data_IF_188807764383
#
_entry.id   IF_188807764383
#
_cell.length_a   1.000
_cell.length_b   1.000
_cell.length_c   1.000
_cell.angle_alpha   90.00
_cell.angle_beta   90.00
_cell.angle_gamma   90.00
#
_symmetry.space_group_name_H-M   'P 1'
#
loop_
_entity.id
_entity.type
_entity.pdbx_description
1 polymer ?
#
# COMPACT_ATOMS: atom_id res chain seq x y z
N UNK A 1 -5.12 12.49 -5.64
CA UNK A 1 -5.95 11.82 -4.39
C UNK A 1 -7.49 10.63 -4.37
N UNK A 2 -8.19 11.58 -5.32
CA UNK A 2 -9.68 11.19 -5.02
C UNK A 2 -9.62 9.71 -6.02
N UNK A 3 -8.93 9.27 -6.83
CA UNK A 3 -9.39 7.83 -7.52
C UNK A 3 -8.77 6.98 -6.40
N UNK A 4 -8.65 6.79 -5.80
CA UNK A 4 -8.38 6.02 -4.10
C UNK A 4 -10.11 5.72 -4.05
N UNK A 5 -11.00 6.32 -4.25
CA UNK A 5 -11.87 6.21 -3.27
C UNK A 5 -13.14 5.51 -4.34
N UNK A 6 -12.54 5.60 -5.48
CA UNK A 6 -13.29 4.59 -6.81
C UNK A 6 -13.19 3.49 -6.70
N UNK A 7 -13.60 2.03 -7.07
CA UNK A 7 -13.59 0.63 -7.03
C UNK A 7 -14.36 0.05 -8.27
N UNK A 8 -13.60 -0.94 -8.63
CA UNK A 8 -14.57 -1.65 -9.41
C UNK A 8 -15.32 -2.78 -9.46
N UNK A 9 -15.50 -3.45 -7.95
CA UNK A 9 -16.16 -4.37 -8.38
C UNK A 9 -16.62 -4.29 -6.51
N UNK A 10 -17.37 -5.56 -5.79
CA UNK A 10 -17.36 -5.56 -4.38
C UNK A 10 -16.18 -6.28 -3.85
N UNK A 11 -15.33 -7.16 -4.36
CA UNK A 11 -14.45 -8.05 -3.99
C UNK A 11 -13.12 -7.12 -4.03
N UNK A 12 -13.25 -6.18 -5.03
CA UNK A 12 -11.99 -5.15 -4.75
C UNK A 12 -12.19 -4.59 -3.86
N UNK A 13 -12.96 -4.18 -3.65
CA UNK A 13 -13.34 -2.41 -2.41
C UNK A 13 -12.85 -3.44 -1.31
N UNK A 14 -13.68 -4.91 -1.29
CA UNK A 14 -13.78 -5.53 -0.08
C UNK A 14 -12.22 -5.83 0.90
N UNK A 15 -11.30 -6.22 -0.02
CA UNK A 15 -9.69 -6.52 -0.03
C UNK A 15 -9.59 -5.22 0.22
N UNK A 16 -9.72 -4.30 -0.67
CA UNK A 16 -8.93 -2.90 0.07
C UNK A 16 -9.50 -2.57 1.06
N UNK A 17 -10.33 -2.64 1.82
CA UNK A 17 -10.65 -1.96 3.01
C UNK A 17 -10.34 -2.63 3.92
N UNK A 18 -10.49 -4.24 4.34
CA UNK A 18 -9.66 -5.09 4.93
C UNK A 18 -8.30 -4.79 5.26
N UNK A 19 -7.18 -4.46 4.25
CA UNK A 19 -5.98 -4.32 4.10
C UNK A 19 -5.71 -3.00 4.92
N UNK A 20 -6.50 -1.98 4.67
CA UNK A 20 -6.67 -0.93 4.65
C UNK A 20 -6.60 -0.33 6.11
N UNK A 21 -8.07 -0.98 6.74
CA UNK A 21 -8.20 -1.42 8.07
C UNK A 21 -7.04 -2.00 8.88
N UNK A 22 -6.68 -2.86 8.34
CA UNK A 22 -5.38 -4.09 8.88
C UNK A 22 -4.18 -3.34 9.62
N UNK A 23 -3.36 -2.76 8.36
CA UNK A 23 -2.60 -1.84 7.84
C UNK A 23 -2.51 -0.86 9.06
N UNK A 24 -3.83 -0.45 8.58
CA UNK A 24 -4.34 1.32 8.99
C UNK A 24 -3.90 1.40 10.42
N UNK A 25 -4.90 0.29 11.55
CA UNK A 25 -4.85 0.02 12.50
C UNK A 25 -3.46 -0.09 13.24
N UNK A 26 -2.29 -0.69 12.82
CA UNK A 26 -0.95 -0.95 13.17
C UNK A 26 -0.74 0.66 13.64
N UNK A 27 -0.66 1.42 12.57
CA UNK A 27 0.32 2.89 12.51
C UNK A 27 -0.77 3.62 13.25
N UNK A 28 -2.70 3.99 13.17
CA UNK A 28 -3.17 4.79 14.25
C UNK A 28 -2.58 4.83 15.68
N UNK A 29 -2.79 3.22 15.78
CA UNK A 29 -2.49 2.71 17.29
C UNK A 29 -1.12 2.92 17.90
N UNK A 30 -0.12 3.22 17.11
CA UNK A 30 1.53 3.25 17.03
C UNK A 30 1.91 4.81 17.29
N UNK A 31 1.15 5.64 16.37
CA UNK A 31 1.80 6.65 15.66
C UNK A 31 0.79 7.86 15.51
N UNK A 32 -1.11 7.32 15.99
CA UNK A 32 -2.01 7.74 15.53
C UNK A 32 -2.17 8.33 14.47
N UNK A 33 -4.07 8.73 14.03
CA UNK A 33 -4.52 9.28 13.59
C UNK A 33 -3.92 10.04 12.01
N UNK A 34 -3.58 11.12 13.16
CA UNK A 34 -2.77 12.47 11.93
C UNK A 34 -1.46 11.59 10.97
N UNK A 35 -0.52 10.75 11.38
CA UNK A 35 0.64 10.02 10.77
C UNK A 35 -0.19 8.94 9.47
N UNK A 36 -0.60 8.55 9.98
CA UNK A 36 -1.75 7.50 9.08
C UNK A 36 -2.60 8.85 8.40
N UNK A 37 -3.02 9.12 8.52
CA UNK A 37 -2.87 10.72 7.16
C UNK A 37 -2.08 11.08 6.18
N UNK A 38 -0.87 11.04 6.94
CA UNK A 38 -0.18 11.90 6.58
C UNK A 38 0.36 10.87 5.39
N UNK A 39 0.51 9.75 5.95
CA UNK A 39 0.76 8.36 5.21
C UNK A 39 0.09 8.40 3.29
N UNK A 40 -1.01 8.24 4.27
CA UNK A 40 -2.26 8.17 2.55
C UNK A 40 -2.08 9.48 2.19
N UNK A 41 -1.97 10.17 2.47
CA UNK A 41 -2.10 11.14 1.13
C UNK A 41 -1.20 11.20 0.68
N UNK A 42 0.58 11.04 1.03
CA UNK A 42 1.79 11.08 0.22
C UNK A 42 1.29 9.65 -0.37
N UNK A 43 1.00 8.77 -0.26
CA UNK A 43 0.76 7.36 -0.91
C UNK A 43 0.12 7.33 -2.23
N UNK A 44 -1.13 8.14 -1.87
CA UNK A 44 -2.02 8.16 -2.59
C UNK A 44 -1.60 9.36 -3.80
N UNK A 45 -0.63 10.34 -3.42
CA UNK A 45 -0.52 11.46 -4.52
C UNK A 45 0.77 10.57 -5.78
N UNK A 46 1.55 9.73 -4.64
CA UNK A 46 2.92 9.50 -5.58
C UNK A 46 2.41 8.27 -6.32
N UNK A 47 1.94 7.43 -5.81
CA UNK A 47 1.17 5.86 -6.25
C UNK A 47 0.11 6.41 -7.40
N UNK A 48 -0.43 7.54 -7.87
CA UNK A 48 -0.99 7.93 -8.56
C UNK A 48 -0.89 8.41 -9.63
N UNK A 49 0.30 9.03 -9.77
CA UNK A 49 1.32 10.20 -10.59
C UNK A 49 1.89 9.59 -11.29
N UNK A 50 2.80 8.23 -10.77
CA UNK A 50 3.56 7.23 -11.12
C UNK A 50 2.40 5.97 -12.28
N UNK A 51 1.49 6.12 -11.79
CA UNK A 51 0.38 5.10 -12.71
C UNK A 51 -0.12 5.68 -13.60
N UNK A 52 0.19 6.89 -13.80
CA UNK A 52 -0.95 8.28 -14.61
C UNK A 52 0.04 8.57 -15.49
N UNK A 53 1.46 8.65 -15.25
CA UNK A 53 2.29 8.66 -16.43
C UNK A 53 2.77 7.22 -17.14
N UNK A 54 2.55 6.17 -16.37
CA UNK A 54 2.59 5.37 -17.29
C UNK A 54 1.57 4.09 -17.74
N UNK A 55 0.07 4.56 -17.82
CA UNK A 55 -0.87 3.91 -18.38
C UNK A 55 -1.99 5.20 -18.45
N UNK A 56 -2.28 6.41 -18.34
CA UNK A 56 -2.87 7.06 -18.04
C UNK A 56 -3.95 7.11 -16.68
N UNK A 57 -5.21 7.91 -17.23
CA UNK A 57 -5.86 7.90 -16.19
C UNK A 57 -6.86 7.47 -15.88
N UNK A 58 -7.26 5.93 -16.64
CA UNK A 58 -7.72 4.81 -16.19
C UNK A 58 -7.51 3.74 -15.40
N UNK A 59 -7.66 4.46 -14.22
CA UNK A 59 -6.89 3.47 -12.77
C UNK A 59 -8.03 3.88 -11.89
N UNK A 60 -8.17 3.18 -10.69
CA UNK A 60 -8.83 3.24 -9.38
C UNK A 60 -8.77 2.77 -8.08
N UNK A 61 -8.80 3.20 -7.01
CA UNK A 61 -8.78 2.11 -6.09
C UNK A 61 -7.47 2.38 -5.15
N UNK A 62 -8.16 2.09 -4.02
CA UNK A 62 -7.06 2.11 -2.56
C UNK A 62 -5.91 2.01 -2.30
N UNK A 63 -5.54 0.53 -3.66
CA UNK A 63 -4.60 -0.42 -3.57
C UNK A 63 -3.38 0.11 -3.18
N UNK A 64 -2.73 1.35 -4.25
CA UNK A 64 -1.57 2.11 -4.15
C UNK A 64 -1.45 2.30 -2.77
N UNK A 65 -2.04 2.86 -1.60
CA UNK A 65 -2.25 3.19 -0.80
C UNK A 65 -2.10 1.94 0.45
N UNK A 66 -2.27 0.99 -0.10
CA UNK A 66 -2.26 -0.67 0.87
C UNK A 66 -0.92 -0.86 1.18
N UNK A 67 -0.25 -0.76 -0.39
CA UNK A 67 1.14 -0.96 -0.69
C UNK A 67 2.17 -0.39 0.03
N UNK A 68 1.67 1.09 0.07
CA UNK A 68 2.17 1.77 0.72
C UNK A 68 2.27 1.63 2.52
N UNK A 69 0.97 1.33 2.86
CA UNK A 69 1.42 1.14 4.59
C UNK A 69 2.05 -0.02 4.75
N UNK A 70 1.66 -1.34 3.89
CA UNK A 70 2.22 -2.52 3.90
C UNK A 70 3.70 -1.95 3.43
N UNK A 71 4.54 -1.66 3.07
CA UNK A 71 5.59 -0.76 3.26
C UNK A 71 6.20 -0.22 4.34
N UNK A 72 5.45 0.34 4.57
CA UNK A 72 5.66 1.26 5.47
C UNK A 72 5.98 0.50 7.13
N UNK A 73 4.97 -0.45 7.62
CA UNK A 73 4.91 -1.37 8.59
C UNK A 73 6.02 -2.13 8.81
N UNK A 74 5.88 -2.68 7.48
CA UNK A 74 6.66 -3.77 7.13
C UNK A 74 8.73 -3.55 7.38
N UNK A 75 9.15 -2.10 7.06
CA UNK A 75 10.39 -1.90 6.53
C UNK A 75 10.75 -1.05 8.55
N UNK A 76 9.19 -0.49 9.30
CA UNK A 76 9.63 0.34 9.98
C UNK A 76 9.31 -0.79 11.42
N UNK A 77 8.58 -2.45 11.34
CA UNK A 77 9.19 -3.28 12.17
C UNK A 77 10.56 -3.84 11.76
N UNK A 78 10.90 -4.15 10.54
CA UNK A 78 12.50 -4.60 10.60
C UNK A 78 13.63 -3.99 11.01
N UNK A 79 13.71 -3.01 11.08
CA UNK A 79 14.62 -1.82 11.40
C UNK A 79 14.37 -1.07 12.75
N UNK A 80 12.88 -1.67 13.19
CA UNK A 80 12.70 -0.81 14.60
C UNK A 80 12.15 -1.74 15.53
N UNK A 81 12.50 -2.97 15.88
CA UNK A 81 11.67 -3.71 16.34
C UNK A 81 10.96 -3.51 17.55
N UNK A 82 11.58 -2.75 18.39
CA UNK A 82 11.00 -1.90 19.42
C UNK A 82 9.70 -0.78 19.21
N UNK A 83 9.16 -0.87 18.32
CA UNK A 83 8.23 -0.32 17.59
C UNK A 83 7.06 -0.67 18.17
N UNK A 84 6.51 -1.85 17.86
CA UNK A 84 5.43 -2.44 18.16
C UNK A 84 4.68 -2.88 17.10
N UNK A 85 5.43 -2.51 15.96
CA UNK A 85 4.83 -2.33 14.57
C UNK A 85 5.27 -3.86 13.80
N UNK A 86 4.66 -4.65 13.85
CA UNK A 86 4.81 -6.15 13.24
C UNK A 86 4.16 -7.06 12.29
N UNK A 87 4.27 -7.50 11.45
CA UNK A 87 3.58 -8.30 10.32
C UNK A 87 3.82 -9.09 10.28
N UNK A 88 2.78 -10.76 10.51
CA UNK A 88 3.20 -11.88 10.10
C UNK A 88 4.12 -12.24 8.60
N UNK A 89 5.28 -13.19 8.84
CA UNK A 89 5.92 -13.35 7.46
C UNK A 89 4.52 -13.53 6.48
N UNK A 90 4.09 -13.99 6.74
CA UNK A 90 2.78 -14.83 6.06
C UNK A 90 1.96 -13.75 5.02
N UNK A 91 1.98 -12.38 5.53
CA UNK A 91 0.89 -11.27 5.10
C UNK A 91 1.62 -10.87 4.36
N UNK A 92 3.21 -10.57 4.49
CA UNK A 92 4.32 -10.32 3.88
C UNK A 92 4.34 -10.96 2.46
N UNK A 93 4.52 -12.11 2.75
CA UNK A 93 4.52 -13.15 1.47
C UNK A 93 3.55 -13.49 0.65
N UNK A 94 2.35 -13.64 1.07
CA UNK A 94 1.12 -13.28 0.13
C UNK A 94 0.67 -11.97 -0.48
N UNK A 95 1.43 -10.70 -0.10
CA UNK A 95 1.23 -9.20 -0.36
C UNK A 95 1.93 -9.27 -1.98
N UNK A 96 2.94 -9.61 -1.33
CA UNK A 96 4.14 -9.75 -2.37
C UNK A 96 4.24 -10.62 -3.54
N UNK A 97 3.43 -11.67 -3.17
CA UNK A 97 2.80 -12.58 -4.38
C UNK A 97 1.83 -12.28 -5.24
N UNK A 98 0.57 -11.41 -4.48
CA UNK A 98 -0.19 -10.93 -5.15
C UNK A 98 0.43 -10.13 -6.13
N UNK A 99 1.54 -8.86 -5.36
CA UNK A 99 2.23 -8.36 -6.53
C UNK A 99 2.47 -8.90 -7.64
N UNK A 100 3.69 -9.97 -7.62
CA UNK A 100 4.05 -10.16 -8.64
C UNK A 100 3.40 -11.21 -9.74
N UNK A 101 2.06 -11.63 -9.07
CA UNK A 101 0.67 -12.28 -10.58
C UNK A 101 0.49 -11.23 -10.66
N UNK A 102 0.07 -9.86 -10.25
CA UNK A 102 -0.54 -8.77 -10.68
C UNK A 102 0.69 -7.89 -12.05
N UNK A 103 1.79 -8.06 -11.57
CA UNK A 103 2.96 -7.32 -12.66
C UNK A 103 3.28 -8.66 -13.78
N UNK A 104 2.84 -9.73 -13.26
CA UNK A 104 3.40 -10.81 -14.73
C UNK A 104 2.08 -10.51 -15.75
N UNK A 105 1.22 -9.80 -14.88
CA UNK A 105 -0.41 -10.09 -16.38
C UNK A 105 -1.07 -11.48 -16.16
N UNK A 106 -0.78 -12.40 -14.50
CA UNK A 106 -1.41 -13.48 -14.46
C UNK A 106 -2.68 -13.09 -13.88
N UNK A 107 -2.63 -12.13 -13.40
CA UNK A 107 -3.84 -11.77 -12.81
C UNK A 107 -5.12 -10.92 -13.32
N UNK A 108 -4.71 -10.09 -14.73
CA UNK A 108 -5.39 -9.14 -15.37
C UNK A 108 -5.75 -10.69 -16.47
N UNK A 109 -5.25 -11.83 -16.89
CA UNK A 109 -5.49 -12.67 -17.71
C UNK A 109 -6.65 -13.81 -16.65
N UNK A 110 -6.53 -13.79 -16.33
CA UNK A 110 -7.53 -14.52 -15.62
C UNK A 110 -8.91 -13.87 -14.76
N UNK A 111 -8.72 -12.38 -14.36
CA UNK A 111 -9.96 -12.03 -14.09
C UNK A 111 -10.64 -10.49 -15.10
N UNK A 112 -10.07 -10.74 -15.75
CA UNK A 112 -10.40 -10.01 -17.16
C UNK A 112 -10.05 -8.20 -17.17
N UNK A 113 -9.66 -8.32 -15.66
CA UNK A 113 -9.80 -6.39 -15.40
C UNK A 113 -8.33 -6.21 -14.97
N UNK A 114 -8.06 -5.26 -16.11
CA UNK A 114 -6.76 -4.04 -14.98
C UNK A 114 -6.11 -3.72 -14.01
N UNK A 115 -4.87 -4.33 -13.87
CA UNK A 115 -4.27 -3.93 -12.68
C UNK A 115 -3.83 -2.51 -12.38
N UNK A 116 -3.57 -1.88 -11.75
CA UNK A 116 -2.82 -0.71 -11.12
C UNK A 116 -1.36 -0.71 -10.80
N UNK A 117 -0.43 -1.84 -11.90
CA UNK A 117 0.68 -2.37 -11.19
C UNK A 117 1.94 -1.30 -10.76
N UNK A 118 1.83 -0.31 -11.57
CA UNK A 118 2.47 0.48 -11.33
C UNK A 118 2.31 1.48 -9.88
N UNK A 119 1.21 2.27 -9.76
CA UNK A 119 0.69 2.42 -8.42
C UNK A 119 1.06 1.58 -6.88
N UNK A 120 0.73 0.17 -7.41
CA UNK A 120 0.98 -0.88 -6.35
C UNK A 120 2.85 -0.37 -6.16
N UNK A 121 3.61 -0.82 -7.00
CA UNK A 121 4.66 -0.73 -7.08
C UNK A 121 5.65 0.39 -5.85
N UNK A 122 4.88 1.67 -6.96
CA UNK A 122 5.20 2.84 -6.01
C UNK A 122 4.96 3.41 -4.95
N UNK A 123 3.97 3.04 -4.30
CA UNK A 123 2.82 3.06 -3.26
C UNK A 123 3.99 2.26 -2.46
N UNK A 124 4.41 1.04 -2.54
CA UNK A 124 5.22 -0.02 -1.87
C UNK A 124 6.60 0.31 -1.72
N UNK A 125 7.10 1.10 -2.51
CA UNK A 125 8.54 1.99 -2.65
C UNK A 125 8.80 3.23 -1.46
N UNK A 126 7.41 3.59 -1.40
CA UNK A 126 7.22 5.51 -0.79
C UNK A 126 7.12 4.87 0.67
N UNK A 127 6.58 3.79 0.93
CA UNK A 127 6.07 3.03 1.89
C UNK A 127 7.61 2.65 2.65
N UNK A 128 7.98 1.98 1.85
CA UNK A 128 9.50 1.30 2.49
C UNK A 128 9.96 2.45 3.13
N UNK A 129 10.41 3.68 2.23
CA UNK A 129 11.31 4.72 2.65
C UNK A 129 10.68 5.56 3.78
N UNK A 130 9.83 5.72 3.22
CA UNK A 130 8.92 6.57 4.49
C UNK A 130 9.35 5.61 6.37
N UNK A 131 8.40 4.18 6.43
CA UNK A 131 9.52 3.73 7.22
C UNK A 131 10.88 4.06 7.40
N UNK A 132 11.72 3.45 6.73
CA UNK A 132 12.80 3.56 6.93
C UNK A 132 13.68 5.16 7.88
N UNK A 133 13.12 5.92 6.50
CA UNK A 133 13.41 7.34 7.22
C UNK A 133 12.95 7.69 8.83
N UNK A 134 11.95 7.20 9.05
CA UNK A 134 11.02 6.62 10.71
C UNK A 134 11.62 6.13 11.56
N UNK A 135 13.07 5.04 11.21
CA UNK A 135 13.44 4.62 12.20
C UNK A 135 14.82 5.70 12.28
N UNK A 136 15.06 6.67 11.68
CA UNK A 136 16.29 7.39 11.98
C UNK A 136 15.83 8.65 12.87
N UNK A 137 14.20 8.92 13.51
CA UNK A 137 14.02 9.80 14.51
C UNK A 137 14.75 9.42 15.40
N UNK A 138 15.62 10.08 16.16
CA UNK A 138 15.73 10.13 17.63
C UNK A 138 14.74 10.06 18.57
N UNK A 139 14.05 8.98 19.28
CA UNK A 139 13.26 9.16 20.41
C UNK A 139 13.57 10.11 21.38
#
# INVERSE_FOLDING_TARGET
VTPIFMHGGILHIFFNLMWLRMLGTVIEYRQGWKWLLFIVLVTASISNIAQYYVSGPLFLGISGVVYGLLGYVWIKGKFDPFSGMFLPPGVVFMMLLWLGLGVSGFLEKGLGVGIANTAHIGGLAVGCIMGYLNTLRKR
#
